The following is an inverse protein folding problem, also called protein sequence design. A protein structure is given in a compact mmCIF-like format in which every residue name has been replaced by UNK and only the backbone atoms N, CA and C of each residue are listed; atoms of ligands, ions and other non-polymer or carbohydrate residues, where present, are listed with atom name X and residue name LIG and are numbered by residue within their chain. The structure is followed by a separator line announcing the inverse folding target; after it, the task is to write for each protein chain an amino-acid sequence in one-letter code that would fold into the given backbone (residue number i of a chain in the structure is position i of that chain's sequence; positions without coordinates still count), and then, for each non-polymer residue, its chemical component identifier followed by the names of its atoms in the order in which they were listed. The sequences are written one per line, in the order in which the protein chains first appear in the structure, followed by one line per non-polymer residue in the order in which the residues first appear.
data_IF_267938704443
#
_entry.id   IF_267938704443
#
_cell.length_a   1.000
_cell.length_b   1.000
_cell.length_c   1.000
_cell.angle_alpha   90.00
_cell.angle_beta   90.00
_cell.angle_gamma   90.00
#
_symmetry.space_group_name_H-M   'P 1'
#
loop_
_entity.id
_entity.type
_entity.pdbx_description
1 polymer ?
#
# COMPACT_ATOMS: atom_id res chain seq x y z
N UNK A 1 20.66 -14.35 -10.69
CA UNK A 1 19.93 -14.05 -9.62
C UNK A 1 20.05 -12.42 -9.12
N UNK A 2 19.82 -11.45 -9.33
CA UNK A 2 19.85 -10.01 -8.87
C UNK A 2 18.61 -9.82 -7.84
N UNK A 3 18.46 -10.53 -6.68
CA UNK A 3 17.69 -9.95 -5.98
C UNK A 3 18.23 -8.09 -5.51
N UNK A 4 16.96 -7.11 -5.75
CA UNK A 4 16.98 -6.13 -5.65
C UNK A 4 17.11 -5.59 -4.52
N UNK A 5 17.82 -5.83 -3.64
CA UNK A 5 18.14 -4.76 -2.27
C UNK A 5 17.40 -3.78 -2.32
N UNK A 6 15.84 -3.29 -1.79
CA UNK A 6 15.33 -1.92 -1.70
C UNK A 6 16.79 -1.30 -0.89
N UNK A 7 17.01 -0.27 -1.43
CA UNK A 7 18.16 0.46 -0.61
C UNK A 7 16.77 1.51 0.00
N UNK A 8 16.80 1.38 1.04
CA UNK A 8 15.56 2.00 2.03
C UNK A 8 16.55 3.33 2.37
N UNK A 9 16.08 4.41 1.62
CA UNK A 9 16.53 5.70 1.24
C UNK A 9 15.22 6.09 2.46
N UNK A 10 15.82 7.07 3.47
CA UNK A 10 14.87 7.55 4.07
C UNK A 10 13.74 8.59 3.35
N UNK A 11 12.10 8.32 3.35
CA UNK A 11 11.94 9.29 2.62
C UNK A 11 11.76 10.52 3.51
N UNK A 12 12.01 11.53 2.01
CA UNK A 12 11.90 12.92 2.61
C UNK A 12 10.36 13.26 2.16
N UNK A 13 9.42 13.75 3.39
CA UNK A 13 8.45 14.60 2.84
C UNK A 13 8.46 16.14 2.84
N UNK A 14 8.68 16.32 1.47
CA UNK A 14 9.09 18.05 1.27
C UNK A 14 7.86 19.09 1.69
N UNK A 15 7.31 18.69 2.42
CA UNK A 15 6.13 19.67 2.88
C UNK A 15 5.70 19.41 4.31
N UNK A 16 5.14 20.35 4.77
CA UNK A 16 4.21 19.99 6.34
C UNK A 16 3.17 19.50 5.73
N UNK A 17 3.65 18.22 6.62
CA UNK A 17 1.97 17.40 7.61
C UNK A 17 0.96 17.99 8.25
N UNK A 18 1.10 19.16 9.01
CA UNK A 18 0.51 19.44 10.02
C UNK A 18 -1.28 19.96 9.70
N UNK A 19 -2.13 19.72 9.97
CA UNK A 19 -3.67 20.16 9.74
C UNK A 19 -3.83 19.57 8.16
N UNK A 20 -3.15 19.03 7.19
CA UNK A 20 -3.31 18.30 6.06
C UNK A 20 -4.01 17.07 5.66
N UNK A 21 -5.02 17.17 4.56
CA UNK A 21 -6.03 16.01 4.60
C UNK A 21 -4.92 15.12 3.50
N UNK A 22 -4.63 13.58 3.81
CA UNK A 22 -3.53 13.29 3.28
C UNK A 22 -4.36 12.10 2.45
N UNK A 23 -4.08 11.52 1.50
CA UNK A 23 -4.46 10.44 0.48
C UNK A 23 -3.45 9.87 -0.08
N UNK A 24 -3.19 8.48 1.32
CA UNK A 24 -2.09 7.56 0.72
C UNK A 24 -2.87 6.37 -0.10
N UNK A 25 -2.10 6.06 -1.49
CA UNK A 25 -2.41 5.27 -2.23
C UNK A 25 -1.48 3.71 -2.47
N UNK A 26 -2.09 2.91 -2.49
CA UNK A 26 -1.37 2.34 -2.69
C UNK A 26 -1.70 1.01 -3.90
N UNK A 27 -0.84 0.05 -3.84
CA UNK A 27 -1.30 -0.96 -5.34
C UNK A 27 -2.56 -2.08 -4.78
N UNK A 28 -1.62 -2.74 -3.87
CA UNK A 28 -2.27 -3.91 -3.21
C UNK A 28 -2.43 -3.62 -1.63
N UNK A 29 -3.69 -4.05 -0.96
CA UNK A 29 -4.00 -4.27 0.12
C UNK A 29 -3.32 -5.25 0.72
N UNK A 30 -2.46 -5.76 1.09
CA UNK A 30 -2.46 -7.39 2.02
C UNK A 30 -2.57 -7.76 3.25
N UNK A 31 -1.55 -7.45 3.92
CA UNK A 31 -1.45 -7.82 5.47
C UNK A 31 -1.47 -6.38 6.46
N UNK A 32 -1.20 -5.40 5.39
CA UNK A 32 -1.66 -3.81 6.10
C UNK A 32 -0.21 -3.44 6.49
N UNK A 33 0.70 -4.24 6.41
CA UNK A 33 1.95 -4.05 7.07
C UNK A 33 2.69 -2.63 6.57
N UNK A 34 2.45 -2.51 5.20
CA UNK A 34 3.50 -1.51 4.26
C UNK A 34 2.52 -0.19 4.76
N UNK A 35 1.20 -0.29 4.92
CA UNK A 35 0.66 0.91 5.68
C UNK A 35 0.95 1.37 6.81
N UNK A 36 0.49 0.62 7.61
CA UNK A 36 1.12 0.51 9.12
C UNK A 36 2.42 1.47 8.97
N UNK A 37 3.38 1.27 8.24
CA UNK A 37 5.01 2.05 8.21
C UNK A 37 4.34 3.32 7.31
N UNK A 38 3.47 3.65 6.54
CA UNK A 38 3.91 4.55 5.81
C UNK A 38 3.25 5.49 6.78
N UNK A 39 1.96 5.14 7.73
CA UNK A 39 1.54 5.72 8.15
C UNK A 39 2.34 5.93 9.89
N UNK A 40 2.79 5.49 9.96
CA UNK A 40 4.20 5.88 11.06
C UNK A 40 4.98 6.70 10.29
N UNK A 41 5.32 7.02 9.35
CA UNK A 41 6.07 7.99 8.79
C UNK A 41 5.66 9.09 8.60
N UNK A 42 4.22 8.93 8.25
CA UNK A 42 3.59 10.38 7.78
C UNK A 42 3.44 10.99 9.50
N UNK A 43 3.09 9.73 10.55
CA UNK A 43 3.32 10.95 11.63
C UNK A 43 4.56 11.45 12.19
N UNK A 44 5.77 11.20 11.65
CA UNK A 44 6.98 11.04 12.09
C UNK A 44 7.26 12.36 11.70
N UNK A 45 6.39 12.80 10.64
CA UNK A 45 6.44 14.43 10.10
C UNK A 45 5.75 15.17 9.96
N UNK A 46 4.51 14.55 11.52
CA UNK A 46 3.82 15.67 11.54
C UNK A 46 2.29 15.34 12.33
N UNK A 47 0.95 16.09 12.22
CA UNK A 47 -0.18 15.69 12.94
C UNK A 47 -1.28 16.13 11.50
N UNK A 48 -1.79 15.26 10.57
CA UNK A 48 -2.71 15.25 9.76
C UNK A 48 -3.83 15.56 9.68
N UNK A 49 -4.60 16.46 9.62
CA UNK A 49 -5.93 16.37 9.78
C UNK A 49 -6.95 15.53 9.67
N UNK A 50 -6.57 14.49 8.63
CA UNK A 50 -7.18 12.98 7.99
C UNK A 50 -6.25 12.00 7.38
N UNK A 51 -6.09 11.32 7.55
CA UNK A 51 -5.15 10.01 6.36
C UNK A 51 -6.29 9.17 5.27
N UNK A 52 -6.36 9.15 4.62
CA UNK A 52 -7.57 8.51 3.59
C UNK A 52 -6.53 7.01 2.95
N UNK A 53 -6.84 5.54 2.75
CA UNK A 53 -6.39 5.07 2.19
C UNK A 53 -6.93 4.74 1.06
N UNK A 54 -6.49 4.70 0.25
CA UNK A 54 -7.06 4.11 -1.38
C UNK A 54 -5.99 3.15 -2.08
N UNK A 55 -6.80 2.31 -2.44
CA UNK A 55 -6.17 1.33 -2.90
C UNK A 55 -6.67 0.21 -4.05
N UNK A 56 -5.99 0.03 -4.82
CA UNK A 56 -6.66 -0.96 -6.55
C UNK A 56 -6.68 -2.11 -6.69
N UNK A 57 -6.64 -2.80 -5.43
CA UNK A 57 -7.03 -4.28 -5.13
C UNK A 57 -6.67 -4.33 -3.15
N UNK A 58 -7.86 -4.57 -2.94
CA UNK A 58 -8.11 -5.00 -1.54
C UNK A 58 -8.39 -6.74 -1.60
N UNK A 59 -7.14 -7.24 -1.02
CA UNK A 59 -7.06 -8.63 -0.66
C UNK A 59 -6.86 -9.82 0.03
N UNK A 60 -7.56 -10.59 0.40
CA UNK A 60 -7.91 -11.17 1.76
C UNK A 60 -6.85 -11.51 2.38
N UNK A 61 -6.64 -11.87 3.94
CA UNK A 61 -5.34 -11.98 4.77
C UNK A 61 -4.53 -10.94 5.34
N UNK A 62 -5.64 -10.12 5.94
CA UNK A 62 -5.21 -9.06 6.84
C UNK A 62 -4.48 -9.54 7.96
N UNK A 63 -3.62 -8.87 8.36
CA UNK A 63 -2.67 -8.92 10.12
C UNK A 63 -3.20 -8.05 10.60
N UNK A 64 -3.14 -6.84 9.98
CA UNK A 64 -3.68 -5.67 10.96
C UNK A 64 -5.21 -4.98 10.89
N UNK A 65 -5.75 -4.45 11.90
CA UNK A 65 -6.70 -3.87 11.60
C UNK A 65 -7.04 -2.61 10.60
N UNK A 66 -6.15 -2.61 9.41
CA UNK A 66 -6.60 -1.63 8.18
C UNK A 66 -7.78 -1.85 7.51
N UNK A 67 -8.20 -1.31 6.90
CA UNK A 67 -9.03 -1.00 5.72
C UNK A 67 -8.71 0.20 5.22
N UNK A 68 -9.42 -0.26 3.97
CA UNK A 68 -9.16 1.08 2.92
C UNK A 68 -10.13 1.80 3.11
N UNK A 69 -10.55 3.50 2.80
CA UNK A 69 -11.76 4.08 2.66
C UNK A 69 -12.03 3.99 0.84
N UNK A 70 -11.14 3.83 -0.20
CA UNK A 70 -11.81 3.56 -1.02
C UNK A 70 -10.73 2.11 -1.90
N UNK A 71 -11.92 1.18 -2.50
CA UNK A 71 -11.36 0.19 -3.31
C UNK A 71 -11.45 -0.17 -4.58
N UNK A 72 -10.56 -0.32 -5.55
CA UNK A 72 -11.15 -0.53 -6.75
C UNK A 72 -11.44 -1.98 -7.13
N UNK A 73 -11.01 -2.96 -6.88
CA UNK A 73 -11.60 -3.82 -6.48
C UNK A 73 -11.62 -4.99 -5.38
N UNK A 74 -12.12 -5.95 -4.99
CA UNK A 74 -11.77 -6.66 -3.51
C UNK A 74 -11.50 -8.13 -4.44
N UNK A 75 -10.56 -9.06 -3.92
CA UNK A 75 -10.29 -10.28 -4.35
C UNK A 75 -9.90 -11.06 -3.20
N UNK A 76 -10.31 -12.29 -3.06
CA UNK A 76 -10.31 -13.46 -2.19
C UNK A 76 -8.88 -14.81 -3.01
N UNK A 77 -7.80 -14.43 -2.24
CA UNK A 77 -6.87 -15.02 -2.94
C UNK A 77 -6.18 -16.58 -1.75
N UNK A 78 -6.18 -17.21 -2.01
CA UNK A 78 -5.45 -18.75 -1.42
C UNK A 78 -4.70 -18.31 -1.08
N UNK A 79 -3.89 -18.91 0.50
CA UNK A 79 -2.80 -19.21 0.98
C UNK A 79 -1.42 -19.62 0.01
N UNK A 80 -0.63 -18.94 -0.33
CA UNK A 80 0.57 -18.57 -1.96
C UNK A 80 0.15 -17.80 -3.13
N UNK A 81 -1.21 -17.22 -2.91
CA UNK A 81 -1.42 -16.59 -3.95
C UNK A 81 -1.21 -15.24 -3.98
N UNK A 82 -0.70 -14.30 -4.87
CA UNK A 82 -0.23 -12.72 -4.73
C UNK A 82 -0.83 -12.00 -6.41
N UNK A 83 -1.48 -10.96 -6.21
CA UNK A 83 -1.61 -10.39 -7.47
C UNK A 83 -0.15 -9.30 -7.52
N UNK A 84 0.02 -8.93 -8.74
CA UNK A 84 0.96 -8.45 -9.63
C UNK A 84 0.30 -7.01 -10.26
N UNK A 85 0.41 -6.23 -10.47
CA UNK A 85 -0.33 -5.14 -11.57
C UNK A 85 1.08 -5.39 -12.30
N UNK A 86 0.89 -5.05 -13.72
CA UNK A 86 1.55 -4.80 -14.57
C UNK A 86 1.28 -3.44 -15.37
N UNK A 87 2.17 -2.46 -16.07
CA UNK A 87 1.78 -0.90 -16.52
C UNK A 87 2.61 -0.33 -16.18
N UNK A 88 2.54 0.68 -16.59
CA UNK A 88 1.38 1.96 -16.31
C UNK A 88 0.35 1.61 -17.83
N UNK A 89 1.01 1.41 -18.95
CA UNK A 89 -0.45 1.09 -19.71
C UNK A 89 0.48 -0.05 -20.92
N UNK A 90 -0.64 -0.86 -21.68
CA UNK A 90 -2.17 -1.38 -20.41
C UNK A 90 -1.84 -1.31 -18.92
N UNK A 91 -2.26 -1.01 -17.79
CA UNK A 91 -2.30 -1.66 -16.68
C UNK A 91 -3.22 -2.48 -16.75
N UNK A 92 -2.60 -3.69 -16.10
CA UNK A 92 -3.60 -5.36 -15.71
C UNK A 92 -2.91 -5.71 -14.88
N UNK A 93 -3.55 -6.79 -14.46
CA UNK A 93 -3.97 -7.65 -13.08
C UNK A 93 -3.86 -8.82 -12.94
N UNK A 94 -2.33 -9.57 -12.79
CA UNK A 94 -2.00 -10.95 -13.07
C UNK A 94 -1.81 -11.62 -11.34
N UNK A 95 -2.98 -12.39 -11.19
CA UNK A 95 -2.48 -13.83 -10.01
C UNK A 95 -1.62 -14.14 -10.14
N UNK A 96 -0.69 -14.71 -9.60
CA UNK A 96 0.32 -15.64 -9.23
C UNK A 96 0.35 -16.23 -8.13
N UNK A 97 0.93 -17.74 -8.23
CA UNK A 97 0.75 -18.65 -7.40
C UNK A 97 2.29 -17.93 -6.98
N UNK A 98 3.17 -18.65 -5.98
CA UNK A 98 4.12 -18.89 -4.60
C UNK A 98 4.60 -20.55 -5.56
N UNK A 99 5.89 -20.33 -5.86
CA UNK A 99 6.42 -22.16 -6.67
C UNK A 99 6.80 -22.60 -4.75
#
# INVERSE_FOLDING_TARGET
HIGMHPSVRPSTLPFDVDGRHIVLVDDVLFTGRTVRAALNEIFDYGRPASVMLVVLVDRSGRELPIQPDVTGTTMDLPVGQHVKLIGPDPLSLVVQSAA
#
